data_IF_075899709206
#
_entry.id   IF_075899709206
#
_cell.length_a   1.000
_cell.length_b   1.000
_cell.length_c   1.000
_cell.angle_alpha   90.00
_cell.angle_beta   90.00
_cell.angle_gamma   90.00
#
_symmetry.space_group_name_H-M   'P 1'
#
loop_
_entity.id
_entity.type
_entity.pdbx_description
1 polymer ?
#
# COMPACT_ATOMS: atom_id res chain seq x y z
N UNK A 1 -14.59 14.61 -9.11
CA UNK A 1 -15.38 14.80 -7.47
C UNK A 1 -16.19 15.07 -6.73
N UNK A 2 -17.48 14.33 -6.21
CA UNK A 2 -18.54 14.51 -5.70
C UNK A 2 -18.13 15.26 -4.32
N UNK A 3 -18.67 16.83 -4.16
CA UNK A 3 -18.19 17.44 -3.20
C UNK A 3 -19.16 17.49 -1.42
N UNK A 4 -20.09 16.02 -2.10
CA UNK A 4 -21.25 15.49 -1.28
C UNK A 4 -20.40 14.27 -0.89
N UNK A 5 -19.21 13.60 -1.27
CA UNK A 5 -18.78 12.52 -0.55
C UNK A 5 -17.67 12.79 0.03
N UNK A 6 -16.74 14.04 0.36
CA UNK A 6 -15.71 14.29 1.06
C UNK A 6 -15.68 16.09 1.95
N UNK A 7 -15.90 16.18 2.93
CA UNK A 7 -15.83 15.20 4.51
C UNK A 7 -16.91 14.48 4.83
N UNK A 8 -17.83 13.60 4.61
CA UNK A 8 -18.78 12.78 5.41
C UNK A 8 -19.35 12.74 6.81
N UNK A 9 -20.18 13.05 7.20
CA UNK A 9 -20.59 12.84 8.80
C UNK A 9 -20.39 14.07 9.37
N UNK A 10 -21.06 15.04 9.95
CA UNK A 10 -21.26 15.68 11.00
C UNK A 10 -20.35 15.47 12.67
N UNK A 11 -19.09 15.70 12.12
CA UNK A 11 -17.95 15.37 13.46
C UNK A 11 -17.67 14.39 13.07
N UNK A 12 -17.65 12.94 12.40
CA UNK A 12 -16.92 11.60 11.99
C UNK A 12 -15.52 11.89 10.99
N UNK A 13 -14.64 11.56 11.72
CA UNK A 13 -13.24 11.44 10.49
C UNK A 13 -13.41 10.36 9.23
N UNK A 14 -12.75 10.99 8.33
CA UNK A 14 -12.85 9.88 7.30
C UNK A 14 -11.77 8.66 7.25
N UNK A 15 -12.18 7.36 6.98
CA UNK A 15 -11.32 6.66 6.57
C UNK A 15 -10.22 6.95 5.76
N UNK A 16 -8.74 7.04 5.86
CA UNK A 16 -7.63 7.29 4.38
C UNK A 16 -8.06 5.92 3.37
N UNK A 17 -8.05 4.61 3.85
CA UNK A 17 -8.26 3.32 3.02
C UNK A 17 -9.97 3.96 2.02
N UNK A 18 -11.14 4.28 2.86
CA UNK A 18 -11.97 4.93 2.12
C UNK A 18 -11.82 5.42 1.06
N UNK A 19 -11.28 6.55 1.25
CA UNK A 19 -10.72 7.90 0.43
C UNK A 19 -10.06 7.14 -0.56
N UNK A 20 -9.03 6.33 -0.26
CA UNK A 20 -7.86 5.88 -1.29
C UNK A 20 -8.70 4.61 -2.36
N UNK A 21 -9.67 3.57 -1.48
CA UNK A 21 -10.51 3.64 -2.62
C UNK A 21 -11.27 4.11 -3.76
N UNK A 22 -12.03 5.38 -3.23
CA UNK A 22 -12.64 6.33 -4.05
C UNK A 22 -11.90 6.54 -5.29
N UNK A 23 -10.59 7.26 -4.49
CA UNK A 23 -9.55 8.53 -5.35
C UNK A 23 -8.82 7.50 -6.01
N UNK A 24 -8.46 5.74 -6.34
CA UNK A 24 -7.64 5.01 -6.76
C UNK A 24 -8.58 3.67 -7.44
N UNK A 25 -9.70 3.93 -8.15
CA UNK A 25 -10.47 3.47 -8.90
C UNK A 25 -9.82 3.10 -9.85
N UNK A 26 -9.64 2.12 -10.50
CA UNK A 26 -9.08 1.16 -11.86
C UNK A 26 -9.52 0.39 -12.37
N UNK A 27 -9.66 0.27 -13.57
CA UNK A 27 -10.46 -1.12 -14.47
C UNK A 27 -9.66 -1.85 -14.74
N UNK A 28 -9.88 -2.87 -14.57
CA UNK A 28 -9.27 -4.28 -15.52
C UNK A 28 -7.62 -4.44 -15.08
N UNK A 29 -7.38 -4.49 -13.41
CA UNK A 29 -6.13 -4.58 -13.14
C UNK A 29 -5.86 -5.65 -13.15
N UNK A 30 -7.00 -6.65 -12.81
CA UNK A 30 -6.58 -8.62 -12.48
C UNK A 30 -7.73 -9.01 -11.79
N UNK A 31 -7.44 -10.37 -10.83
CA UNK A 31 -8.48 -10.66 -10.39
C UNK A 31 -7.96 -11.51 -9.28
N UNK A 32 -9.14 -11.48 -8.32
CA UNK A 32 -9.08 -12.23 -7.24
C UNK A 32 -10.00 -13.52 -7.11
N UNK A 33 -9.44 -14.96 -7.47
CA UNK A 33 -9.89 -16.07 -7.30
C UNK A 33 -9.90 -16.63 -6.05
N UNK A 34 -11.10 -17.13 -5.44
CA UNK A 34 -11.47 -17.74 -4.22
C UNK A 34 -12.23 -19.15 -4.25
N UNK A 35 -11.26 -19.82 -3.59
CA UNK A 35 -11.84 -21.39 -3.63
C UNK A 35 -12.11 -22.06 -2.43
N UNK A 36 -13.00 -22.54 -2.56
CA UNK A 36 -13.91 -23.40 -1.47
C UNK A 36 -13.98 -25.00 -1.29
N UNK A 37 -12.64 -25.54 -0.73
CA UNK A 37 -12.41 -26.95 -0.91
C UNK A 37 -13.76 -27.65 -0.18
N UNK A 38 -14.50 -27.03 0.60
CA UNK A 38 -15.80 -27.68 1.81
C UNK A 38 -17.00 -27.86 0.66
N UNK A 39 -17.30 -26.38 0.49
CA UNK A 39 -18.78 -26.46 -0.66
C UNK A 39 -18.64 -26.63 -1.93
N UNK A 40 -17.39 -26.63 -2.70
CA UNK A 40 -16.96 -26.54 -3.94
C UNK A 40 -17.13 -24.76 -4.33
N UNK A 41 -17.60 -24.13 -3.45
CA UNK A 41 -17.59 -22.80 -4.45
C UNK A 41 -16.40 -22.03 -4.65
N UNK A 42 -16.72 -21.07 -5.79
CA UNK A 42 -15.79 -20.96 -6.33
C UNK A 42 -16.18 -18.95 -6.52
N UNK A 43 -15.16 -17.92 -5.94
CA UNK A 43 -16.07 -16.90 -6.81
C UNK A 43 -14.52 -16.19 -7.35
N UNK A 44 -14.76 -14.93 -7.95
CA UNK A 44 -13.72 -14.23 -8.90
C UNK A 44 -14.14 -13.07 -8.48
N UNK A 45 -13.30 -12.36 -8.07
CA UNK A 45 -13.92 -10.66 -7.82
C UNK A 45 -12.48 -9.83 -8.85
N UNK A 46 -12.80 -9.12 -9.62
CA UNK A 46 -12.21 -8.19 -10.33
C UNK A 46 -11.55 -7.13 -9.17
N UNK A 47 -10.27 -6.94 -9.57
CA UNK A 47 -9.21 -5.52 -8.97
C UNK A 47 -9.57 -4.77 -9.57
N UNK A 48 -10.13 -3.54 -8.21
CA UNK A 48 -10.89 -2.30 -9.42
C UNK A 48 -9.85 -1.04 -8.16
N UNK A 49 -8.97 -1.26 -7.03
CA UNK A 49 -8.35 -0.56 -6.95
C UNK A 49 -6.57 -0.58 -6.88
N UNK A 50 -6.34 0.34 -6.61
CA UNK A 50 -4.91 0.42 -6.85
C UNK A 50 -4.11 0.49 -5.26
N UNK A 51 -5.39 0.24 -4.25
CA UNK A 51 -4.71 0.30 -2.93
C UNK A 51 -4.83 -1.30 -2.25
N UNK A 52 -3.45 -1.22 -2.35
CA UNK A 52 -3.41 -2.93 -1.56
C UNK A 52 -3.00 -2.96 -0.02
N UNK A 53 -3.89 -3.79 0.68
CA UNK A 53 -4.27 -3.44 1.94
C UNK A 53 -3.21 -4.70 2.57
N UNK A 54 -1.79 -4.35 2.72
CA UNK A 54 -0.51 -4.94 3.74
C UNK A 54 -1.04 -5.83 4.88
N UNK A 55 -1.21 -6.65 5.25
CA UNK A 55 -1.41 -7.50 6.32
C UNK A 55 0.33 -7.87 6.61
N UNK A 56 0.24 -8.20 8.57
CA UNK A 56 1.32 -8.61 9.15
C UNK A 56 1.56 -10.27 8.70
N UNK A 57 2.63 -10.12 8.30
CA UNK A 57 2.91 -11.80 7.47
C UNK A 57 4.05 -11.97 8.88
N UNK A 58 3.98 -14.06 9.33
CA UNK A 58 4.85 -14.26 10.45
C UNK A 58 6.68 -14.03 10.00
N UNK A 59 6.74 -13.82 10.78
CA UNK A 59 8.57 -13.08 10.49
C UNK A 59 8.81 -14.85 9.96
N UNK A 60 8.98 -14.72 9.04
CA UNK A 60 10.23 -16.41 8.25
C UNK A 60 11.58 -16.34 9.59
N UNK A 61 11.36 -17.34 10.44
CA UNK A 61 12.78 -16.93 11.27
C UNK A 61 13.96 -17.63 10.96
N UNK A 62 14.10 -17.15 9.79
CA UNK A 62 15.64 -17.46 9.10
C UNK A 62 16.45 -15.85 9.14
N UNK A 63 17.19 -15.65 10.60
CA UNK A 63 18.09 -14.72 10.33
C UNK A 63 17.39 -13.18 10.78
N UNK A 64 17.47 -12.91 12.54
CA UNK A 64 17.22 -11.66 12.97
C UNK A 64 17.72 -10.58 12.26
N UNK A 65 18.02 -10.83 11.18
CA UNK A 65 18.09 -9.34 10.65
C UNK A 65 17.25 -9.02 9.15
N UNK A 66 16.58 -10.13 8.81
CA UNK A 66 15.80 -9.53 7.14
C UNK A 66 14.28 -9.32 7.42
N UNK A 67 14.15 -7.76 7.45
CA UNK A 67 12.99 -7.09 7.37
C UNK A 67 12.61 -7.63 6.22
N UNK A 68 11.21 -7.85 6.44
CA UNK A 68 10.07 -7.93 5.62
C UNK A 68 9.21 -6.50 4.99
N UNK A 69 10.03 -6.70 3.46
CA UNK A 69 9.49 -5.26 2.39
C UNK A 69 8.51 -5.65 1.73
N UNK A 70 7.53 -4.57 0.92
CA UNK A 70 6.56 -4.27 0.47
C UNK A 70 7.05 -5.35 -0.77
N UNK A 71 8.41 -5.62 -1.52
CA UNK A 71 8.39 -6.48 -2.41
C UNK A 71 8.39 -8.40 -2.05
N UNK A 72 8.68 -8.56 -1.00
CA UNK A 72 8.47 -9.62 -0.25
C UNK A 72 7.01 -9.71 -0.14
N UNK A 73 6.47 -9.06 0.29
CA UNK A 73 5.00 -8.99 0.71
C UNK A 73 4.25 -8.97 -0.70
N UNK A 74 4.86 -8.80 -2.07
CA UNK A 74 3.99 -8.52 -2.66
C UNK A 74 4.47 -9.64 -4.04
N UNK A 75 5.52 -10.09 -3.73
CA UNK A 75 5.89 -11.46 -4.31
C UNK A 75 4.43 -12.76 -3.68
N UNK A 76 4.58 -12.57 -2.12
CA UNK A 76 3.76 -13.94 -1.91
C UNK A 76 2.64 -13.54 -1.65
N UNK A 77 2.02 -12.28 -2.01
CA UNK A 77 0.72 -11.99 -2.42
C UNK A 77 0.01 -12.28 -3.91
N UNK A 78 0.90 -12.44 -4.93
CA UNK A 78 0.85 -12.45 -5.98
C UNK A 78 1.61 -14.27 -6.56
N UNK A 79 1.83 -14.65 -5.25
CA UNK A 79 1.83 -16.11 -5.64
C UNK A 79 1.01 -17.02 -6.28
N UNK A 80 1.29 -17.87 -7.19
CA UNK A 80 0.16 -18.66 -7.83
C UNK A 80 -0.05 -19.70 -6.89
N UNK A 81 0.48 -20.27 -5.91
CA UNK A 81 0.48 -20.92 -4.74
C UNK A 81 -0.97 -20.40 -3.62
N UNK A 82 -1.23 -19.64 -4.12
CA UNK A 82 -2.27 -17.96 -3.42
C UNK A 82 -1.98 -17.75 -1.67
N UNK A 83 -2.51 -17.29 -0.86
CA UNK A 83 -2.76 -16.81 0.02
C UNK A 83 -3.97 -17.19 1.03
N UNK A 84 -3.56 -17.84 2.18
CA UNK A 84 -5.29 -17.78 3.41
C UNK A 84 -5.19 -16.27 3.57
N UNK A 85 -5.87 -15.82 3.48
CA UNK A 85 -6.46 -14.12 4.26
C UNK A 85 -7.42 -13.39 3.66
N UNK A 86 -8.29 -13.35 4.71
CA UNK A 86 -8.84 -12.25 4.47
C UNK A 86 -10.34 -12.54 3.70
N UNK A 87 -10.91 -13.73 3.28
CA UNK A 87 -11.69 -14.41 2.89
C UNK A 87 -12.06 -15.72 3.70
N UNK A 88 -13.74 -15.52 4.09
CA UNK A 88 -14.00 -16.91 5.04
C UNK A 88 -15.17 -17.42 4.12
N UNK A 89 -15.03 -18.86 4.47
CA UNK A 89 -16.38 -19.50 4.07
C UNK A 89 -16.54 -21.03 4.66
N UNK A 90 -16.81 -21.96 5.00
CA UNK A 90 -17.35 -23.04 5.62
C UNK A 90 -16.78 -23.06 6.81
N UNK A 91 -16.52 -22.07 7.92
CA UNK A 91 -15.26 -22.02 9.01
C UNK A 91 -14.23 -21.60 9.08
N UNK A 92 -13.61 -21.55 7.94
CA UNK A 92 -12.18 -21.73 7.85
C UNK A 92 -11.95 -20.41 6.57
N UNK A 93 -10.65 -19.68 6.75
CA UNK A 93 -10.56 -18.91 5.73
C UNK A 93 -9.46 -20.10 4.26
N UNK A 94 -10.50 -19.23 3.38
CA UNK A 94 -10.24 -20.13 2.19
C UNK A 94 -8.94 -19.77 1.30
N UNK A 95 -8.24 -20.55 0.37
CA UNK A 95 -7.22 -19.93 -0.73
C UNK A 95 -7.76 -19.35 -1.71
N UNK A 96 -7.30 -17.70 -2.06
CA UNK A 96 -7.04 -16.72 -2.64
C UNK A 96 -5.60 -16.70 -3.46
N UNK A 97 -6.00 -16.73 -4.67
CA UNK A 97 -5.09 -16.33 -5.77
C UNK A 97 -5.42 -14.98 -6.72
N UNK A 98 -4.27 -14.04 -6.34
CA UNK A 98 -4.08 -12.96 -6.92
C UNK A 98 -3.51 -12.89 -8.16
N UNK A 99 -4.14 -12.37 -9.70
CA UNK A 99 -3.31 -11.92 -10.58
C UNK A 99 -3.61 -11.18 -11.27
N UNK A 100 -2.60 -10.40 -11.29
CA UNK A 100 -2.62 -8.94 -12.42
C UNK A 100 -2.34 -9.73 -13.65
N UNK A 101 -3.24 -8.63 -14.60
CA UNK A 101 -3.31 -8.64 -15.68
C UNK A 101 -2.04 -7.66 -16.72
N UNK A 102 -1.79 -6.87 -15.71
CA UNK A 102 -1.11 -5.72 -16.51
C UNK A 102 -0.32 -4.82 -15.00
N UNK A 103 0.72 -4.18 -15.25
CA UNK A 103 1.19 -3.96 -14.07
C UNK A 103 0.72 -2.46 -13.85
N UNK A 104 -0.14 -1.88 -13.04
CA UNK A 104 -0.31 -0.26 -13.15
C UNK A 104 0.72 0.50 -12.83
N UNK A 105 0.34 1.78 -13.07
CA UNK A 105 1.59 2.78 -13.17
C UNK A 105 1.54 3.21 -11.33
N UNK A 106 1.05 3.25 -10.89
CA UNK A 106 0.39 3.46 -9.59
C UNK A 106 0.39 2.32 -8.40
N UNK A 107 0.92 2.57 -7.36
CA UNK A 107 0.31 1.63 -6.20
C UNK A 107 0.33 2.19 -4.96
N UNK A 108 -0.61 1.94 -4.30
CA UNK A 108 -0.85 2.52 -2.60
C UNK A 108 -0.53 1.35 -1.96
N UNK A 109 0.07 1.14 -0.73
CA UNK A 109 0.24 -0.26 0.02
C UNK A 109 -0.60 0.51 1.29
N UNK A 110 -1.22 0.14 1.85
CA UNK A 110 -1.85 0.40 3.62
C UNK A 110 -1.09 -0.76 4.20
N UNK A 111 0.12 -0.12 5.19
CA UNK A 111 1.21 -0.70 5.98
C UNK A 111 0.74 -0.26 7.42
N UNK A 112 -0.51 0.82 7.36
CA UNK A 112 -0.27 0.68 9.58
C UNK A 112 -0.38 -0.38 10.10
N UNK A 113 -0.97 -1.37 9.37
CA UNK A 113 -1.19 -2.73 10.64
C UNK A 113 0.04 -3.79 10.18
N UNK A 114 0.95 -3.75 9.24
CA UNK A 114 2.01 -4.69 8.74
C UNK A 114 2.97 -4.25 9.39
N UNK A 115 4.56 -5.32 9.31
CA UNK A 115 5.82 -5.01 10.07
C UNK A 115 6.28 -4.81 8.67
N UNK A 116 6.31 -4.36 7.52
CA UNK A 116 7.08 -4.37 6.55
C UNK A 116 7.80 -3.02 6.61
N UNK A 117 9.10 -2.95 6.14
CA UNK A 117 10.30 -2.23 5.83
C UNK A 117 9.71 -2.12 4.53
N UNK A 118 10.05 -0.09 4.43
CA UNK A 118 9.96 0.79 3.22
C UNK A 118 11.30 0.02 1.97
N UNK A 119 11.61 0.10 1.12
CA UNK A 119 12.42 0.03 0.23
C UNK A 119 12.60 1.63 -0.90
N UNK A 120 13.20 2.34 -1.48
CA UNK A 120 13.62 3.34 -2.31
C UNK A 120 12.66 2.68 -3.44
N UNK A 121 13.16 2.03 -3.83
CA UNK A 121 12.50 0.78 -4.90
C UNK A 121 12.31 -0.26 -5.04
N UNK A 122 11.36 -1.18 -5.75
CA UNK A 122 11.32 -2.21 -6.13
C UNK A 122 10.88 -2.75 -7.35
N UNK A 123 10.85 -3.68 -7.74
CA UNK A 123 11.14 -4.33 -8.72
C UNK A 123 9.69 -5.66 -8.85
N UNK A 124 9.10 -5.56 -9.89
CA UNK A 124 7.95 -6.02 -10.13
C UNK A 124 7.39 -7.08 -11.25
N UNK A 125 7.49 -7.96 -11.35
CA UNK A 125 7.34 -8.67 -12.98
C UNK A 125 5.58 -9.23 -13.00
N UNK A 126 4.98 -8.91 -13.91
CA UNK A 126 3.49 -9.22 -14.39
C UNK A 126 3.85 -10.02 -16.30
N UNK A 127 3.76 -8.92 -17.02
CA UNK A 127 3.88 -9.35 -18.32
C UNK A 127 5.26 -9.16 -18.43
N UNK A 128 5.92 -7.65 -17.60
CA UNK A 128 7.44 -6.84 -18.29
C UNK A 128 7.75 -6.98 -16.92
N UNK A 129 8.88 -6.58 -16.29
CA UNK A 129 9.99 -6.25 -15.47
C UNK A 129 10.00 -4.84 -15.21
N UNK A 130 8.99 -4.35 -14.70
CA UNK A 130 8.87 -2.94 -13.87
C UNK A 130 9.41 -2.76 -13.03
N UNK A 131 10.45 -1.35 -12.64
CA UNK A 131 10.59 -0.66 -11.64
C UNK A 131 9.79 0.25 -11.03
N UNK A 132 9.69 0.09 -9.58
CA UNK A 132 8.56 0.83 -8.96
C UNK A 132 9.79 1.89 -8.22
N UNK A 133 9.59 3.51 -8.32
CA UNK A 133 10.11 4.04 -6.93
C UNK A 133 8.86 4.49 -6.35
N UNK A 134 9.41 4.43 -4.60
CA UNK A 134 8.96 5.36 -3.30
C UNK A 134 8.42 6.95 -3.75
N UNK A 135 6.74 7.36 -3.72
CA UNK A 135 7.13 8.68 -4.52
C UNK A 135 5.96 9.44 -3.38
N UNK A 136 5.71 8.48 -2.22
CA UNK A 136 4.74 9.38 -0.97
C UNK A 136 4.89 8.22 0.01
N UNK A 137 4.90 9.16 0.84
CA UNK A 137 3.85 8.78 2.47
C UNK A 137 3.12 9.42 3.35
N UNK A 138 2.27 8.57 3.51
CA UNK A 138 1.22 9.24 4.19
C UNK A 138 1.65 8.82 5.46
N UNK A 139 1.30 9.28 6.73
CA UNK A 139 1.31 8.94 8.18
C UNK A 139 0.40 9.44 8.80
N UNK A 140 0.38 8.83 9.79
CA UNK A 140 -0.98 8.94 10.31
C UNK A 140 -0.46 9.24 11.64
N UNK A 141 -1.21 9.62 13.01
CA UNK A 141 -0.94 10.03 14.30
C UNK A 141 -1.68 10.68 15.39
N UNK A 142 -1.93 10.95 16.50
CA UNK A 142 -2.98 12.31 16.70
C UNK A 142 -3.89 12.60 16.30
N UNK A 143 -4.76 11.62 15.40
CA UNK A 143 -6.07 12.10 14.94
C UNK A 143 -5.95 12.83 13.84
N UNK A 144 -4.39 13.15 12.93
CA UNK A 144 -4.29 14.04 12.03
C UNK A 144 -2.91 13.31 10.99
N UNK A 145 -3.61 13.42 9.61
CA UNK A 145 -2.59 12.80 8.98
C UNK A 145 -1.50 13.68 8.19
N UNK A 146 -0.27 13.65 8.05
CA UNK A 146 0.65 14.49 7.55
C UNK A 146 1.52 13.21 6.17
N UNK A 147 2.04 13.59 4.86
CA UNK A 147 2.90 13.54 4.07
C UNK A 147 4.31 14.20 4.04
N UNK A 148 4.86 12.81 3.48
CA UNK A 148 6.37 13.01 2.36
C UNK A 148 5.65 12.73 0.98
N UNK A 149 6.62 13.81 0.02
CA UNK A 149 6.62 12.90 -0.99
C UNK A 149 7.63 13.43 -1.76
N UNK A 150 8.56 12.59 -2.71
CA UNK A 150 9.46 12.01 -2.95
C UNK A 150 9.57 12.51 -4.91
N UNK A 151 10.10 13.92 -4.98
CA UNK A 151 10.57 13.88 -6.67
C UNK A 151 10.76 13.29 -7.74
N UNK A 152 10.94 13.81 -8.69
CA UNK A 152 11.99 13.15 -9.48
C UNK A 152 13.32 12.71 -9.18
N UNK A 153 13.73 14.17 -9.20
CA UNK A 153 15.07 14.11 -8.91
C UNK A 153 15.51 13.74 -6.91
N UNK A 154 14.59 12.92 -6.43
CA UNK A 154 14.26 12.04 -5.13
C UNK A 154 14.27 13.05 -3.82
N UNK A 155 14.36 14.57 -3.95
CA UNK A 155 14.07 15.18 -2.83
C UNK A 155 12.80 15.27 -2.27
N UNK A 156 12.83 14.92 -1.09
CA UNK A 156 11.72 14.43 -0.58
C UNK A 156 11.39 15.93 0.79
N UNK A 157 9.64 16.33 0.52
CA UNK A 157 9.44 17.46 0.92
C UNK A 157 8.07 16.92 2.02
N UNK A 158 8.48 17.33 3.05
CA UNK A 158 7.26 17.32 4.03
C UNK A 158 5.92 17.88 3.88
N UNK A 159 4.27 18.08 4.32
CA UNK A 159 3.38 18.88 4.42
C UNK A 159 2.51 18.32 5.64
N UNK A 160 2.21 19.45 6.58
CA UNK A 160 1.50 18.71 7.59
C UNK A 160 -0.55 18.73 7.19
N UNK A 161 -0.42 20.18 6.22
CA UNK A 161 -1.63 20.02 5.78
C UNK A 161 -2.76 22.12 6.48
N UNK A 162 -2.56 21.23 8.14
CA UNK A 162 -2.51 22.05 9.01
C UNK A 162 -1.82 22.99 9.14
N UNK A 163 -0.38 22.66 9.47
CA UNK A 163 0.82 23.64 9.62
C UNK A 163 0.95 24.65 8.49
N UNK A 164 1.43 23.93 8.18
CA UNK A 164 1.71 23.95 5.87
C UNK A 164 0.99 24.77 5.53
N UNK A 165 -0.09 24.43 5.78
CA UNK A 165 -0.92 25.06 4.65
C UNK A 165 -0.60 24.03 3.21
N UNK A 166 -0.74 25.34 2.14
CA UNK A 166 -0.09 24.88 0.91
C UNK A 166 1.28 24.75 0.53
N UNK A 167 1.90 25.15 1.88
CA UNK A 167 3.41 25.40 1.44
C UNK A 167 3.92 23.74 1.94
N UNK A 168 5.26 23.48 1.17
CA UNK A 168 5.96 22.27 1.50
C UNK A 168 7.48 22.29 2.16
N UNK A 169 8.00 21.64 3.04
CA UNK A 169 9.45 22.25 3.60
C UNK A 169 10.07 20.73 2.88
N UNK A 170 11.62 21.45 2.44
CA UNK A 170 12.44 20.71 1.76
C UNK A 170 13.09 19.89 2.90
N UNK A 171 13.15 18.52 2.99
CA UNK A 171 14.08 17.48 4.30
C UNK A 171 14.77 17.32 3.90
N UNK A 172 15.28 16.70 2.90
CA UNK A 172 16.87 16.60 1.78
C UNK A 172 16.04 16.12 1.04
N UNK A 173 17.48 15.28 0.18
CA UNK A 173 17.42 13.50 -0.90
C UNK A 173 16.92 12.65 0.18
N UNK A 174 16.29 11.28 -0.88
CA UNK A 174 16.15 10.32 -0.22
C UNK A 174 17.53 9.02 -0.55
N UNK A 175 18.31 9.59 -0.95
CA UNK A 175 19.71 8.77 -1.47
C UNK A 175 20.19 8.84 -0.10
N UNK A 176 20.37 10.00 0.82
CA UNK A 176 20.96 10.84 1.51
C UNK A 176 20.24 10.12 2.93
N UNK A 177 18.61 10.00 2.99
CA UNK A 177 18.45 9.86 4.19
C UNK A 177 18.06 8.33 4.35
N UNK A 178 18.53 7.52 6.14
CA UNK A 178 18.06 6.09 6.05
C UNK A 178 16.47 6.27 5.67
N UNK A 179 16.22 5.01 4.80
CA UNK A 179 14.47 4.14 4.82
C UNK A 179 14.14 3.73 6.24
N UNK A 180 14.66 3.23 6.57
CA UNK A 180 13.73 3.00 7.75
C UNK A 180 13.24 4.08 8.97
N UNK A 181 13.93 5.24 8.71
CA UNK A 181 13.43 6.52 9.51
C UNK A 181 12.30 6.90 8.83
N UNK A 182 12.18 6.40 7.42
CA UNK A 182 10.68 7.24 7.01
C UNK A 182 9.55 6.29 6.80
N UNK A 183 9.88 5.64 8.31
CA UNK A 183 8.78 4.78 8.87
C UNK A 183 7.81 5.68 9.87
N UNK A 184 8.85 6.85 10.28
CA UNK A 184 8.02 7.59 11.34
C UNK A 184 8.04 9.01 10.95
N UNK A 185 7.69 10.46 11.37
CA UNK A 185 7.60 11.64 10.82
C UNK A 185 7.09 12.17 11.74
N UNK A 186 7.94 12.74 12.46
CA UNK A 186 7.01 13.93 13.68
C UNK A 186 6.18 13.26 14.58
N UNK A 187 6.39 12.23 15.39
CA UNK A 187 6.05 11.09 16.31
C UNK A 187 4.71 10.55 15.43
N UNK A 188 4.72 10.47 14.04
CA UNK A 188 3.50 10.39 13.58
C UNK A 188 3.81 8.50 12.95
N UNK A 189 3.01 7.46 12.88
CA UNK A 189 3.57 6.47 11.99
C UNK A 189 3.16 6.28 10.42
N UNK A 190 3.98 6.12 9.48
CA UNK A 190 4.04 5.48 8.38
C UNK A 190 2.00 4.92 7.97
N UNK A 191 1.65 4.76 7.52
CA UNK A 191 0.17 4.17 7.62
C UNK A 191 -0.21 3.65 5.71
N UNK A 192 0.56 5.15 4.82
CA UNK A 192 0.37 4.11 3.72
C UNK A 192 1.50 4.75 2.36
N UNK A 193 2.26 3.77 2.17
CA UNK A 193 3.51 4.20 1.25
C UNK A 193 2.77 4.33 -0.55
N UNK A 194 3.20 5.08 -1.34
CA UNK A 194 2.85 5.09 -2.53
C UNK A 194 3.91 4.84 -3.61
N UNK A 195 4.20 3.72 -4.44
CA UNK A 195 5.21 3.31 -5.37
C UNK A 195 4.82 3.54 -6.67
N UNK A 196 5.01 4.21 -7.77
CA UNK A 196 5.12 4.72 -9.28
C UNK A 196 6.30 4.19 -9.85
N UNK A 197 5.74 4.10 -11.22
CA UNK A 197 6.34 3.64 -11.99
C UNK A 197 7.48 4.08 -12.36
N UNK A 198 8.79 4.21 -12.68
CA UNK A 198 9.81 4.53 -13.21
C UNK A 198 9.51 4.58 -14.90
N UNK A 199 9.29 6.23 -15.24
CA UNK A 199 9.49 6.08 -16.58
C UNK A 199 10.67 5.99 -17.03
#
# INVERSE_FOLDING_TARGET
MDRHRFPLRRGEGTSVAELCDELFKAQDLGTVTSDCHICGSSKDVPIETLLFNCYAQAEIHADETLRLTIKHWLSSYLAPSGVYHGVWCCGQNVQTITALRKTPRFFAFSIARSNLALTRSLTLTVSKKRRLTLRGIVYFGEFHFTCRFITKSRDVYFNDGAQTGRQCILEGNLDNMDIYNLLTCRGKSASLALYMQSL
#
